data_IF_455531616545
#
_entry.id   IF_455531616545
#
_cell.length_a   1.000
_cell.length_b   1.000
_cell.length_c   1.000
_cell.angle_alpha   90.00
_cell.angle_beta   90.00
_cell.angle_gamma   90.00
#
_symmetry.space_group_name_H-M   'P 1'
#
loop_
_entity.id
_entity.type
_entity.pdbx_description
1 polymer ?
#
# COMPACT_ATOMS: atom_id res chain seq x y z
N UNK A 1 -27.32 -0.46 -3.95
CA UNK A 1 -27.87 -0.93 -2.68
C UNK A 1 -26.61 -1.02 -1.61
N UNK A 2 -26.28 -0.16 -0.46
CA UNK A 2 -25.68 -0.63 0.11
C UNK A 2 -26.15 -1.36 1.63
N UNK A 3 -25.48 -2.34 1.55
CA UNK A 3 -26.73 -3.13 2.91
C UNK A 3 -25.86 -2.49 4.05
N UNK A 4 -26.49 -2.63 5.12
CA UNK A 4 -25.86 -2.30 6.47
C UNK A 4 -24.25 -2.64 7.09
N UNK A 5 -24.11 -3.85 6.72
CA UNK A 5 -22.30 -4.11 6.97
C UNK A 5 -21.09 -4.10 6.24
N UNK A 6 -21.89 -3.03 4.88
CA UNK A 6 -21.12 -2.57 3.88
C UNK A 6 -20.88 -0.88 3.96
N UNK A 7 -22.14 -0.53 5.14
CA UNK A 7 -22.16 0.74 5.60
C UNK A 7 -21.44 1.36 6.55
N UNK A 8 -21.78 0.07 7.36
CA UNK A 8 -20.91 0.38 8.78
C UNK A 8 -19.33 -0.12 8.09
N UNK A 9 -18.98 -0.58 7.67
CA UNK A 9 -17.59 -0.73 7.09
C UNK A 9 -16.98 0.52 6.33
N UNK A 10 -17.43 0.92 5.58
CA UNK A 10 -17.41 2.10 5.08
C UNK A 10 -17.05 3.47 5.86
N UNK A 11 -18.36 3.84 6.90
CA UNK A 11 -18.44 4.36 7.81
C UNK A 11 -17.04 4.08 8.75
N UNK A 12 -16.70 3.43 9.21
CA UNK A 12 -15.50 3.23 9.80
C UNK A 12 -14.41 2.82 9.37
N UNK A 13 -14.21 2.76 8.14
CA UNK A 13 -13.08 3.12 7.38
C UNK A 13 -12.44 5.11 7.11
N UNK A 14 -13.60 5.54 6.75
CA UNK A 14 -13.83 6.93 7.23
C UNK A 14 -13.63 7.73 7.93
N UNK A 15 -13.65 7.43 9.05
CA UNK A 15 -13.28 7.91 10.26
C UNK A 15 -11.73 8.18 10.81
N UNK A 16 -10.93 7.11 9.55
CA UNK A 16 -9.64 7.60 10.15
C UNK A 16 -9.13 7.82 8.75
N UNK A 17 -8.26 9.33 9.08
CA UNK A 17 -7.41 9.84 7.81
C UNK A 17 -6.25 8.62 7.62
N UNK A 18 -5.71 8.55 6.87
CA UNK A 18 -4.37 6.96 7.07
C UNK A 18 -3.13 8.56 7.27
N UNK A 19 -2.91 9.62 6.68
CA UNK A 19 -1.88 10.99 6.89
C UNK A 19 -2.16 10.86 7.54
N UNK A 20 -3.30 11.76 8.91
CA UNK A 20 -3.31 12.26 10.39
C UNK A 20 -2.27 11.04 11.14
N UNK A 21 -2.96 9.18 11.04
CA UNK A 21 -2.38 7.75 11.76
C UNK A 21 -0.64 8.05 11.40
N UNK A 22 -0.61 8.09 10.35
CA UNK A 22 0.81 8.26 9.96
C UNK A 22 1.74 9.37 10.52
N UNK A 23 1.42 10.14 10.49
CA UNK A 23 1.76 11.40 11.35
C UNK A 23 2.93 10.78 12.89
N UNK A 24 2.00 10.22 13.26
CA UNK A 24 2.25 10.22 14.81
C UNK A 24 2.71 8.73 14.88
N UNK A 25 3.72 8.11 13.43
CA UNK A 25 4.78 7.87 13.78
C UNK A 25 5.62 7.94 14.68
N UNK A 26 6.51 7.13 15.12
CA UNK A 26 8.11 7.61 15.88
C UNK A 26 8.81 7.69 14.71
N UNK A 27 9.82 9.26 15.13
CA UNK A 27 10.60 9.78 14.15
C UNK A 27 11.90 8.78 13.75
N UNK A 28 11.64 8.40 12.63
CA UNK A 28 13.17 7.82 11.83
C UNK A 28 12.84 6.45 11.87
N UNK A 29 11.72 6.13 12.52
CA UNK A 29 10.88 4.82 12.28
C UNK A 29 11.08 4.05 10.37
N UNK A 30 11.89 3.05 10.39
CA UNK A 30 11.65 2.75 8.99
C UNK A 30 10.76 2.18 8.07
N UNK A 31 10.04 3.05 7.43
CA UNK A 31 8.61 2.49 6.97
C UNK A 31 9.06 1.68 4.99
N UNK A 32 8.47 1.06 4.61
CA UNK A 32 8.63 0.53 3.54
C UNK A 32 7.03 0.84 2.89
N UNK A 33 6.87 1.46 1.97
CA UNK A 33 5.49 1.66 1.22
C UNK A 33 5.62 1.22 -0.46
N UNK A 34 4.40 0.73 -0.61
CA UNK A 34 4.47 0.81 -2.31
C UNK A 34 3.27 0.72 -2.83
N UNK A 35 2.79 1.71 -3.94
CA UNK A 35 1.42 1.15 -4.60
C UNK A 35 1.76 0.65 -6.22
N UNK A 36 0.74 0.01 -7.02
CA UNK A 36 1.43 -0.19 -8.09
C UNK A 36 0.15 0.53 -9.38
N UNK A 37 0.41 0.48 -10.59
CA UNK A 37 -0.02 1.30 -11.35
C UNK A 37 -1.37 0.40 -12.08
N UNK A 38 -1.28 -1.23 -11.78
CA UNK A 38 -2.22 -2.03 -11.58
C UNK A 38 -2.95 -2.85 -10.44
N UNK A 39 -3.40 -1.60 -9.48
CA UNK A 39 -3.91 -1.66 -8.30
C UNK A 39 -5.39 -0.28 -8.29
N UNK A 40 -6.57 -0.92 -8.37
CA UNK A 40 -7.60 -0.39 -8.76
C UNK A 40 -8.46 -0.66 -7.15
N UNK A 41 -7.97 -1.02 -6.71
CA UNK A 41 -8.83 -0.65 -4.82
C UNK A 41 -7.93 0.30 -4.57
N UNK A 42 -6.78 0.21 -4.41
CA UNK A 42 -5.97 1.63 -3.91
C UNK A 42 -4.82 2.08 -4.67
N UNK A 43 -5.49 3.62 -5.05
CA UNK A 43 -4.55 4.43 -6.26
C UNK A 43 -3.40 4.59 -5.38
N UNK A 44 -2.12 5.07 -6.65
CA UNK A 44 -0.80 5.75 -5.88
C UNK A 44 -1.31 7.16 -5.39
N UNK A 45 -2.07 7.82 -5.37
CA UNK A 45 -2.63 9.06 -5.26
C UNK A 45 -2.79 8.85 -3.56
N UNK A 46 -3.80 7.92 -3.18
CA UNK A 46 -4.12 7.66 -1.77
C UNK A 46 -2.85 7.27 -1.20
N UNK A 47 -2.17 6.64 -1.70
CA UNK A 47 -0.99 6.37 -1.26
C UNK A 47 -0.01 7.06 -1.01
N UNK A 48 0.44 8.30 -1.49
CA UNK A 48 0.93 9.33 -1.60
C UNK A 48 0.71 10.40 -0.21
N UNK A 49 -0.93 10.30 -0.58
CA UNK A 49 -1.55 10.87 1.10
C UNK A 49 -0.90 10.05 2.16
N UNK A 50 -1.02 9.11 1.98
CA UNK A 50 -0.37 8.40 3.48
C UNK A 50 1.12 8.44 4.02
N UNK A 51 2.20 8.71 2.66
CA UNK A 51 3.89 8.95 2.45
C UNK A 51 3.62 10.98 2.92
N UNK A 52 2.48 11.08 2.72
CA UNK A 52 2.55 12.83 3.39
C UNK A 52 2.47 12.89 4.92
N UNK A 53 1.66 12.41 5.31
CA UNK A 53 1.76 12.04 6.79
C UNK A 53 2.62 11.19 7.37
N UNK A 54 3.37 9.93 6.64
CA UNK A 54 4.53 9.84 7.29
C UNK A 54 6.42 10.50 7.41
N UNK A 55 5.52 11.68 6.37
CA UNK A 55 6.80 12.61 6.18
C UNK A 55 7.03 13.79 7.41
N UNK A 56 5.56 13.92 7.84
CA UNK A 56 5.22 14.94 8.88
C UNK A 56 5.80 14.26 9.90
N UNK A 57 5.96 12.82 9.88
CA UNK A 57 6.22 12.12 11.37
C UNK A 57 8.22 12.11 11.07
N UNK A 58 8.60 12.61 10.69
CA UNK A 58 9.95 12.51 9.61
C UNK A 58 10.35 11.03 9.69
N UNK A 59 9.58 9.75 9.14
CA UNK A 59 9.81 8.50 9.09
C UNK A 59 10.78 8.25 8.16
N UNK A 60 11.73 7.73 8.24
CA UNK A 60 12.60 7.17 6.98
C UNK A 60 11.74 5.80 5.74
N UNK A 61 11.15 6.92 4.88
CA UNK A 61 10.52 5.92 4.17
C UNK A 61 11.24 6.08 2.56
N UNK A 62 11.35 4.60 2.43
CA UNK A 62 11.54 4.09 1.08
C UNK A 62 10.15 3.70 0.15
N UNK A 63 9.82 4.26 -0.83
CA UNK A 63 8.19 4.19 -1.90
C UNK A 63 8.91 3.54 -2.98
N UNK A 64 8.20 2.67 -3.09
CA UNK A 64 8.54 2.06 -4.71
C UNK A 64 7.04 2.28 -5.03
N UNK A 65 7.14 2.05 -6.81
CA UNK A 65 6.03 2.25 -7.41
C UNK A 65 6.02 1.53 -8.28
N UNK A 66 5.19 0.56 -8.32
CA UNK A 66 5.34 -0.87 -8.55
C UNK A 66 4.62 -1.03 -10.33
N UNK A 67 5.04 -1.44 -11.00
CA UNK A 67 4.25 -1.64 -12.26
C UNK A 67 3.16 -3.21 -12.78
N UNK A 68 2.36 -2.78 -13.65
CA UNK A 68 1.06 -4.06 -13.75
C UNK A 68 1.06 -5.12 -12.70
N UNK A 69 1.26 -4.99 -11.63
CA UNK A 69 0.96 -5.47 -10.34
C UNK A 69 -0.39 -5.16 -9.87
N UNK A 70 -1.09 -6.20 -9.43
CA UNK A 70 -2.37 -6.17 -9.00
C UNK A 70 -2.32 -6.15 -7.33
N UNK A 71 -3.29 -5.46 -7.09
CA UNK A 71 -3.87 -5.06 -5.57
C UNK A 71 -3.40 -6.44 -4.42
N UNK A 72 -3.15 -7.53 -4.66
CA UNK A 72 -2.51 -8.89 -3.98
C UNK A 72 -1.31 -8.99 -4.44
N UNK A 73 -0.60 -8.37 -5.05
CA UNK A 73 0.98 -8.21 -5.55
C UNK A 73 1.11 -9.23 -6.38
N UNK A 74 0.37 -9.91 -7.26
CA UNK A 74 0.42 -10.65 -8.50
C UNK A 74 0.55 -9.67 -9.63
N UNK A 75 1.78 -10.32 -10.50
CA UNK A 75 1.95 -9.93 -11.99
C UNK A 75 0.52 -10.15 -12.95
N UNK A 76 -0.60 -9.09 -12.63
CA UNK A 76 -1.75 -8.85 -13.45
C UNK A 76 -1.64 -7.45 -13.88
N UNK A 77 -1.10 -6.86 -15.29
CA UNK A 77 -1.70 -5.70 -15.36
C UNK A 77 -3.14 -5.21 -15.53
N UNK A 78 -4.13 -6.20 -16.20
CA UNK A 78 -5.32 -5.97 -15.56
C UNK A 78 -6.13 -5.37 -14.83
N UNK A 79 -5.13 -5.72 -13.42
CA UNK A 79 -5.69 -5.55 -12.30
C UNK A 79 -6.93 -6.30 -11.58
N UNK A 80 -7.98 -7.16 -12.77
CA UNK A 80 -9.24 -7.59 -12.24
C UNK A 80 -9.39 -8.08 -11.27
N UNK A 81 -10.03 -7.96 -10.12
CA UNK A 81 -10.52 -8.77 -9.00
C UNK A 81 -10.64 -10.26 -9.12
N UNK A 82 -10.93 -10.71 -10.21
CA UNK A 82 -11.37 -11.81 -11.06
C UNK A 82 -9.80 -12.62 -11.22
N UNK A 83 -8.81 -11.65 -11.57
CA UNK A 83 -7.21 -12.70 -11.27
C UNK A 83 -6.54 -12.67 -9.91
N UNK A 84 -7.52 -12.35 -8.78
CA UNK A 84 -6.96 -12.28 -7.60
C UNK A 84 -6.70 -13.75 -6.85
N UNK A 85 -7.42 -14.60 -6.92
CA UNK A 85 -7.55 -16.18 -6.83
C UNK A 85 -6.60 -16.89 -8.15
N UNK A 86 -6.54 -16.09 -8.82
CA UNK A 86 -5.56 -16.80 -9.85
C UNK A 86 -4.02 -17.20 -9.89
N UNK A 87 -3.83 -18.82 -10.09
CA UNK A 87 -2.47 -19.08 -9.65
C UNK A 87 -1.21 -18.35 -10.72
N UNK A 88 -1.23 -16.53 -10.82
CA UNK A 88 -0.16 -16.13 -10.63
C UNK A 88 1.08 -15.83 -10.66
N UNK A 89 1.95 -15.80 -10.47
CA UNK A 89 3.22 -15.20 -10.20
C UNK A 89 3.34 -14.07 -9.30
N UNK A 90 3.26 -13.38 -8.02
CA UNK A 90 3.78 -12.77 -7.03
C UNK A 90 5.30 -11.82 -7.39
N UNK A 91 4.75 -9.99 -7.53
CA UNK A 91 5.96 -9.43 -8.26
C UNK A 91 7.31 -9.93 -7.94
N UNK A 92 7.98 -9.81 -8.62
CA UNK A 92 9.76 -9.81 -8.93
C UNK A 92 9.90 -8.24 -7.87
N UNK A 93 9.29 -7.38 -8.60
CA UNK A 93 9.55 -6.19 -8.18
C UNK A 93 9.62 -5.58 -6.81
N UNK A 94 8.04 -5.86 -6.03
CA UNK A 94 7.75 -6.05 -4.51
C UNK A 94 8.66 -7.10 -3.74
N UNK A 95 9.19 -8.59 -4.55
CA UNK A 95 10.28 -8.89 -3.71
C UNK A 95 11.56 -8.40 -3.28
N UNK A 96 12.17 -8.09 -4.35
CA UNK A 96 13.04 -7.14 -4.26
C UNK A 96 13.51 -6.12 -3.55
N UNK A 97 12.35 -5.37 -3.53
CA UNK A 97 12.08 -3.82 -2.82
C UNK A 97 12.38 -4.57 -1.35
N UNK A 98 11.76 -5.61 -1.02
CA UNK A 98 11.28 -5.80 0.13
C UNK A 98 12.46 -6.76 1.03
N UNK A 99 13.45 -6.93 -0.05
CA UNK A 99 14.64 -7.64 0.33
C UNK A 99 15.86 -6.97 0.46
N UNK A 100 15.66 -5.39 -0.26
CA UNK A 100 16.42 -4.49 -0.02
C UNK A 100 16.26 -3.46 1.13
N UNK A 101 14.81 -3.41 1.32
CA UNK A 101 14.74 -2.51 2.88
C UNK A 101 14.65 -3.52 4.51
N UNK A 102 14.66 -5.11 3.71
CA UNK A 102 14.89 -5.70 4.97
C UNK A 102 16.25 -5.52 5.36
N UNK A 103 17.39 -5.82 4.34
CA UNK A 103 18.81 -5.45 4.49
C UNK A 103 19.16 -4.62 5.15
N UNK A 104 18.77 -3.43 4.82
CA UNK A 104 18.82 -1.51 5.20
C UNK A 104 18.49 -1.16 6.50
N UNK A 105 17.54 -2.25 7.27
CA UNK A 105 17.16 -1.46 8.63
C UNK A 105 16.54 -2.58 9.29
N UNK A 106 16.65 -3.91 8.92
CA UNK A 106 16.23 -5.10 9.88
C UNK A 106 17.60 -6.48 10.34
N UNK A 107 18.48 -5.64 9.97
CA UNK A 107 20.15 -6.43 10.57
C UNK A 107 20.08 -6.25 11.35
#
# INVERSE_FOLDING_TARGET
>A
VLNPATELFLYQADLYDPAVLASELRKKMPVMVSCSTADIQVSCAEVRHLIDGLSKASARIDFVQLQGVDHVFKVDPSGASSGYTKPLPFSPQLKSALAGFAQKYMR
#
